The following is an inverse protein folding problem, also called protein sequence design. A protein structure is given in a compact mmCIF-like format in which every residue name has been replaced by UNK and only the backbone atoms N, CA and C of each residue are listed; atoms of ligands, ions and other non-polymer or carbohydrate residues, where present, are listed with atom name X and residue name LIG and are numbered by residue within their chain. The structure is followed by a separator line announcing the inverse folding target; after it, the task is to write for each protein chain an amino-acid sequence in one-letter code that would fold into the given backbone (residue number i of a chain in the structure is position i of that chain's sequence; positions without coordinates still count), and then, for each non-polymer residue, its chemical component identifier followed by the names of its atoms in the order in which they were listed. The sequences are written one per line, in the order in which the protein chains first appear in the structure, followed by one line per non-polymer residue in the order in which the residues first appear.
data_IF_466800862818
#
_entry.id   IF_466800862818
#
_cell.length_a   1.000
_cell.length_b   1.000
_cell.length_c   1.000
_cell.angle_alpha   90.00
_cell.angle_beta   90.00
_cell.angle_gamma   90.00
#
_symmetry.space_group_name_H-M   'P 1'
#
loop_
_entity.id
_entity.type
_entity.pdbx_description
1 polymer ?
#
# COMPACT_ATOMS: atom_id res chain seq x y z
N UNK A 1 -21.90 -30.25 -43.79
CA UNK A 1 -20.79 -30.85 -44.85
C UNK A 1 -19.46 -29.84 -45.00
N UNK A 2 -18.10 -30.61 -45.09
CA UNK A 2 -16.97 -30.26 -44.87
C UNK A 2 -16.43 -29.29 -45.95
N UNK A 3 -15.68 -28.36 -45.46
CA UNK A 3 -14.82 -27.85 -46.48
C UNK A 3 -14.03 -26.59 -45.37
N UNK A 4 -12.50 -26.28 -45.47
CA UNK A 4 -11.55 -27.65 -46.07
C UNK A 4 -10.42 -26.45 -45.30
N UNK A 5 -9.65 -27.51 -44.36
CA UNK A 5 -8.32 -27.26 -43.73
C UNK A 5 -7.44 -26.77 -45.21
N UNK A 6 -6.59 -25.90 -45.55
CA UNK A 6 -5.39 -25.72 -46.21
C UNK A 6 -4.57 -25.30 -46.04
N UNK A 7 -3.38 -26.32 -45.28
CA UNK A 7 -2.23 -26.02 -44.76
C UNK A 7 -0.85 -25.62 -45.90
N UNK A 8 -0.47 -24.38 -45.46
CA UNK A 8 0.84 -24.31 -46.76
C UNK A 8 2.15 -24.11 -46.08
N UNK A 9 3.26 -24.87 -46.13
CA UNK A 9 4.40 -24.15 -45.32
C UNK A 9 5.44 -23.10 -45.84
N UNK A 10 6.50 -23.31 -45.29
CA UNK A 10 7.39 -22.13 -46.03
C UNK A 10 7.05 -20.98 -45.65
N UNK A 11 8.38 -20.24 -45.31
CA UNK A 11 9.83 -19.97 -45.31
C UNK A 11 10.30 -18.93 -44.26
N UNK A 12 11.43 -19.37 -43.44
CA UNK A 12 11.95 -18.46 -42.38
C UNK A 12 12.93 -17.70 -43.58
N UNK A 13 12.57 -15.94 -43.75
CA UNK A 13 13.28 -15.04 -43.95
C UNK A 13 13.73 -13.89 -42.76
N UNK A 14 14.81 -13.86 -41.75
CA UNK A 14 15.09 -13.07 -41.43
C UNK A 14 15.74 -11.85 -41.93
N UNK A 15 14.79 -10.86 -42.24
CA UNK A 15 15.57 -9.52 -42.46
C UNK A 15 15.86 -8.89 -41.29
N UNK A 16 17.54 -8.77 -41.26
CA UNK A 16 18.29 -7.99 -40.52
C UNK A 16 18.18 -6.29 -40.98
N UNK A 17 17.23 -6.09 -39.33
CA UNK A 17 17.09 -4.34 -39.33
C UNK A 17 17.83 -3.84 -39.05
N UNK A 18 18.90 -3.72 -39.51
CA UNK A 18 20.26 -2.19 -39.32
C UNK A 18 19.40 -1.27 -38.82
N UNK A 19 18.84 -0.94 -37.24
CA UNK A 19 18.37 0.54 -37.24
C UNK A 19 19.90 1.54 -36.57
N UNK A 20 20.57 2.23 -37.71
CA UNK A 20 21.60 3.60 -37.39
C UNK A 20 20.24 4.43 -37.48
N UNK A 21 19.96 5.03 -36.27
CA UNK A 21 19.61 6.35 -35.53
C UNK A 21 20.25 7.10 -35.05
N UNK A 22 21.03 8.28 -35.89
CA UNK A 22 21.62 9.32 -35.11
C UNK A 22 20.93 10.28 -34.23
N UNK A 23 22.08 10.28 -33.24
CA UNK A 23 21.04 11.40 -32.14
C UNK A 23 21.15 12.33 -32.29
N UNK A 24 19.98 12.79 -31.67
CA UNK A 24 19.57 14.41 -31.50
C UNK A 24 18.21 14.02 -30.48
N UNK A 25 18.73 14.69 -29.16
CA UNK A 25 17.89 14.97 -28.25
C UNK A 25 18.71 15.53 -26.58
N UNK A 26 19.59 15.49 -26.54
CA UNK A 26 20.00 15.90 -25.03
C UNK A 26 18.60 16.96 -24.55
N UNK A 27 17.32 16.29 -24.00
CA UNK A 27 16.14 16.53 -23.13
C UNK A 27 17.04 17.16 -21.83
N UNK A 28 17.06 17.92 -21.66
CA UNK A 28 17.33 18.28 -19.94
C UNK A 28 15.30 17.83 -19.94
N UNK A 29 15.49 16.19 -19.39
CA UNK A 29 14.01 15.53 -19.00
C UNK A 29 13.81 17.13 -17.53
N UNK A 30 12.77 17.82 -17.76
CA UNK A 30 12.23 18.62 -16.71
C UNK A 30 12.26 17.49 -15.86
N UNK A 31 13.30 17.79 -14.57
CA UNK A 31 12.72 17.81 -13.44
C UNK A 31 12.00 17.87 -13.12
N UNK A 32 10.78 17.30 -13.02
CA UNK A 32 9.08 17.81 -12.29
C UNK A 32 10.18 17.35 -11.32
N UNK A 33 9.97 18.88 -10.47
CA UNK A 33 10.14 19.14 -9.23
C UNK A 33 9.02 17.94 -8.48
N UNK A 34 10.20 17.08 -7.85
CA UNK A 34 9.23 16.33 -6.67
C UNK A 34 8.44 16.41 -6.30
N UNK A 35 7.23 16.01 -5.79
CA UNK A 35 6.66 16.57 -5.07
C UNK A 35 6.99 16.73 -4.19
N UNK A 36 6.81 18.06 -3.39
CA UNK A 36 7.28 18.87 -2.04
C UNK A 36 7.01 17.70 -1.20
N UNK A 37 7.78 17.21 -0.08
CA UNK A 37 7.04 16.99 1.16
C UNK A 37 5.94 17.26 1.79
N UNK A 38 4.53 16.39 2.12
CA UNK A 38 3.80 16.96 2.95
C UNK A 38 4.30 17.33 3.87
N UNK A 39 4.02 18.69 4.49
CA UNK A 39 4.33 19.43 5.85
C UNK A 39 3.29 18.72 6.18
N UNK A 40 3.72 17.70 8.05
CA UNK A 40 2.53 17.56 8.75
C UNK A 40 2.04 18.65 10.00
N UNK A 41 0.67 18.57 9.97
CA UNK A 41 0.51 19.39 11.03
C UNK A 41 0.59 18.81 12.51
N UNK A 42 1.31 20.15 13.59
CA UNK A 42 1.80 19.28 14.53
C UNK A 42 0.58 18.97 15.89
N UNK A 43 -0.72 19.00 15.52
CA UNK A 43 -1.54 18.27 15.89
C UNK A 43 -1.68 16.66 15.79
N UNK A 44 -1.18 16.26 14.84
CA UNK A 44 -1.03 14.86 14.49
C UNK A 44 -0.06 14.37 14.75
N UNK A 45 0.63 12.82 14.87
CA UNK A 45 1.65 12.26 15.03
C UNK A 45 1.74 11.27 14.57
N UNK A 46 1.51 11.70 13.02
CA UNK A 46 2.38 10.44 12.00
C UNK A 46 3.21 9.81 12.23
N UNK A 47 2.98 8.08 12.14
CA UNK A 47 4.07 6.92 12.42
C UNK A 47 4.47 6.64 11.36
N UNK A 48 5.59 6.17 10.85
CA UNK A 48 6.05 5.25 9.52
C UNK A 48 6.38 6.37 8.68
N UNK A 49 6.80 5.61 7.33
CA UNK A 49 7.38 6.16 6.17
C UNK A 49 6.14 6.06 4.79
N UNK A 50 4.78 5.77 5.18
CA UNK A 50 3.72 5.17 4.16
C UNK A 50 3.23 4.56 5.06
N UNK A 51 1.81 4.35 3.98
CA UNK A 51 1.01 3.32 4.33
C UNK A 51 -0.21 3.15 2.94
N UNK A 52 -0.80 2.07 2.41
CA UNK A 52 -0.29 1.25 2.83
C UNK A 52 1.33 0.07 2.85
N UNK A 53 2.27 1.07 2.09
CA UNK A 53 3.33 0.80 1.70
C UNK A 53 4.11 1.67 2.15
N UNK A 54 5.62 1.48 2.28
CA UNK A 54 6.52 2.75 2.78
C UNK A 54 6.50 3.71 1.65
N UNK A 55 7.02 4.69 1.67
CA UNK A 55 6.69 6.23 0.73
C UNK A 55 5.23 6.61 -0.12
N UNK A 56 4.40 5.77 0.21
CA UNK A 56 2.40 6.00 0.28
C UNK A 56 2.36 7.00 0.88
N UNK A 57 1.73 8.17 0.46
CA UNK A 57 1.43 9.58 1.23
C UNK A 57 0.54 9.31 2.14
N UNK A 58 -0.32 8.42 2.23
CA UNK A 58 -0.94 8.46 3.81
C UNK A 58 0.25 8.15 4.92
N UNK A 59 -0.02 7.86 5.97
CA UNK A 59 0.27 7.52 7.69
C UNK A 59 -0.48 7.03 8.71
N UNK A 60 0.44 6.01 9.22
CA UNK A 60 -1.04 5.78 10.32
C UNK A 60 -0.61 7.08 11.55
N UNK A 61 -1.91 7.65 12.11
CA UNK A 61 -1.83 8.30 12.89
C UNK A 61 -1.91 8.05 14.41
N UNK A 62 -0.65 8.13 15.50
CA UNK A 62 -0.82 7.85 16.94
C UNK A 62 -1.70 8.86 17.50
N UNK A 63 -1.66 8.64 19.11
CA UNK A 63 -2.66 9.46 19.62
C UNK A 63 -2.12 10.85 20.37
N UNK A 64 -3.05 11.73 20.10
CA UNK A 64 -2.80 13.14 19.90
C UNK A 64 -4.34 13.72 20.38
N UNK A 65 -4.30 14.79 21.34
CA UNK A 65 -5.87 15.29 21.54
C UNK A 65 -6.74 15.40 20.16
N UNK A 66 -5.99 15.36 18.78
CA UNK A 66 -6.77 15.59 17.57
C UNK A 66 -7.30 14.56 16.96
N UNK A 67 -6.52 13.45 17.43
CA UNK A 67 -7.17 11.86 17.06
C UNK A 67 -7.73 10.69 17.79
N UNK A 68 -8.10 11.27 19.29
CA UNK A 68 -8.23 10.55 20.60
C UNK A 68 -9.80 10.29 20.41
N UNK A 69 -10.40 11.22 20.07
CA UNK A 69 -11.76 10.41 19.18
C UNK A 69 -12.38 9.60 18.22
N UNK A 70 -11.16 9.55 17.47
CA UNK A 70 -10.91 8.90 16.35
C UNK A 70 -10.12 7.11 16.77
N UNK A 71 -9.34 7.34 17.59
CA UNK A 71 -8.71 6.01 17.80
C UNK A 71 -9.25 4.90 18.17
N UNK A 72 -9.37 3.72 17.30
CA UNK A 72 -10.39 2.54 18.24
C UNK A 72 -9.41 1.20 18.32
N UNK A 73 -9.23 0.45 19.01
CA UNK A 73 -8.50 -0.42 19.41
C UNK A 73 -8.88 -1.65 18.64
N UNK A 74 -9.57 -1.67 17.61
CA UNK A 74 -9.92 -2.96 16.40
C UNK A 74 -9.87 -2.08 15.40
N UNK A 75 -9.48 -0.93 15.17
CA UNK A 75 -8.56 -0.07 14.32
C UNK A 75 -7.22 0.56 14.12
N UNK A 76 -6.94 0.38 12.92
CA UNK A 76 -5.79 1.80 12.71
C UNK A 76 -6.40 2.89 12.43
N UNK A 77 -5.77 4.00 12.71
CA UNK A 77 -6.26 5.42 12.16
C UNK A 77 -4.72 5.66 11.20
N UNK A 78 -5.53 6.09 9.89
CA UNK A 78 -4.73 6.56 8.97
C UNK A 78 -4.58 7.78 8.55
N UNK A 79 -4.10 8.86 8.65
CA UNK A 79 -4.22 10.11 7.85
C UNK A 79 -3.74 9.95 6.34
N UNK A 80 -4.42 10.50 5.38
CA UNK A 80 -4.24 11.41 4.18
C UNK A 80 -4.24 12.53 3.70
N UNK A 81 -3.13 13.00 3.71
CA UNK A 81 -2.95 14.57 3.24
C UNK A 81 -3.89 14.74 1.95
N UNK A 82 -4.36 15.56 2.08
CA UNK A 82 -5.40 16.11 1.38
C UNK A 82 -6.88 15.30 1.22
N UNK A 83 -7.90 16.10 0.37
CA UNK A 83 -9.03 15.91 0.63
C UNK A 83 -9.38 14.17 0.63
N UNK A 84 -10.80 13.91 1.03
CA UNK A 84 -11.77 12.86 0.83
C UNK A 84 -11.70 11.99 -0.47
N UNK A 85 -11.33 12.82 -1.35
CA UNK A 85 -11.65 12.31 -2.98
C UNK A 85 -9.78 11.90 -3.57
N UNK A 86 -8.83 12.67 -2.77
CA UNK A 86 -7.67 12.23 -3.17
C UNK A 86 -7.45 10.46 -3.76
N UNK A 87 -6.80 10.30 -4.72
CA UNK A 87 -6.24 9.30 -5.45
C UNK A 87 -6.17 7.38 -4.24
N UNK A 88 -5.36 8.52 -2.95
CA UNK A 88 -4.82 7.72 -1.75
C UNK A 88 -5.85 7.31 -0.60
N UNK A 89 -6.85 8.13 -0.98
CA UNK A 89 -8.26 7.57 0.24
C UNK A 89 -8.77 7.03 -0.66
N UNK A 90 -9.22 7.40 -1.58
CA UNK A 90 -10.46 6.24 -2.66
C UNK A 90 -9.70 4.81 -2.61
N UNK A 91 -7.93 5.07 -2.79
CA UNK A 91 -7.19 3.53 -3.10
C UNK A 91 -7.34 2.56 -1.47
N UNK A 92 -7.19 3.12 -0.28
CA UNK A 92 -7.56 2.89 0.67
C UNK A 92 -9.04 2.42 0.67
N UNK A 93 -10.38 3.12 0.73
CA UNK A 93 -11.30 2.76 0.96
C UNK A 93 -11.45 1.56 -0.17
N UNK A 94 -11.51 1.63 -1.23
CA UNK A 94 -11.42 0.28 -2.04
C UNK A 94 -11.02 -1.25 -1.82
N UNK A 95 -9.60 -0.63 -1.39
CA UNK A 95 -8.64 -2.01 -0.76
C UNK A 95 -8.86 -2.46 0.32
N UNK A 96 -9.21 -1.87 1.29
CA UNK A 96 -8.89 -2.02 2.88
C UNK A 96 -10.02 -2.13 3.40
N UNK A 97 -11.28 -1.70 3.15
CA UNK A 97 -12.71 -1.54 3.90
C UNK A 97 -12.51 0.02 4.94
N UNK A 98 -11.49 0.77 5.21
CA UNK A 98 -11.53 1.83 5.63
C UNK A 98 -13.20 2.61 5.51
N UNK A 99 -12.96 3.40 6.33
CA UNK A 99 -14.19 4.59 6.27
C UNK A 99 -13.54 5.95 6.67
N UNK A 100 -13.76 6.68 6.59
CA UNK A 100 -13.40 8.68 6.72
C UNK A 100 -13.89 8.40 7.68
N UNK A 101 -13.81 8.95 8.36
CA UNK A 101 -13.92 9.16 10.19
C UNK A 101 -13.77 10.78 10.45
N UNK A 102 -13.11 11.70 9.61
CA UNK A 102 -12.86 12.98 10.01
C UNK A 102 -12.08 13.44 9.18
N UNK A 103 -12.03 14.72 8.79
CA UNK A 103 -10.43 15.95 8.63
C UNK A 103 -10.05 16.73 9.41
N UNK A 104 -8.82 17.03 9.61
CA UNK A 104 -7.80 17.68 10.65
C UNK A 104 -6.52 18.36 9.57
N UNK A 105 -7.07 19.69 9.76
CA UNK A 105 -5.78 20.59 8.88
C UNK A 105 -5.54 19.73 7.73
N UNK A 106 -6.39 19.48 7.03
CA UNK A 106 -6.32 19.16 5.30
C UNK A 106 -5.47 17.64 5.33
N UNK A 107 -5.72 16.60 6.52
CA UNK A 107 -5.87 15.77 6.74
C UNK A 107 -6.75 14.66 6.78
N UNK A 108 -7.49 13.79 5.45
CA UNK A 108 -8.37 13.08 5.77
C UNK A 108 -8.18 11.95 6.79
N UNK A 109 -9.11 11.58 7.70
CA UNK A 109 -8.78 10.78 8.71
C UNK A 109 -9.47 9.38 8.43
N UNK A 110 -8.93 8.43 8.40
CA UNK A 110 -9.41 6.84 7.82
C UNK A 110 -9.50 5.70 8.72
N UNK A 111 -10.23 5.38 9.34
CA UNK A 111 -10.08 3.91 10.14
C UNK A 111 -10.32 3.03 9.43
N UNK A 112 -9.61 1.77 9.68
CA UNK A 112 -8.99 0.66 9.02
C UNK A 112 -9.56 -0.55 10.04
N UNK A 113 -9.96 -1.32 10.15
CA UNK A 113 -10.70 -2.17 10.58
C UNK A 113 -9.78 -3.32 10.65
N UNK A 114 -9.21 -3.88 11.83
CA UNK A 114 -8.14 -4.84 12.26
C UNK A 114 -8.32 -5.90 11.63
N UNK A 115 -8.26 -7.02 10.24
CA UNK A 115 -8.23 -8.01 10.26
C UNK A 115 -8.40 -9.05 11.33
N UNK A 116 -9.00 -9.59 12.41
CA UNK A 116 -9.01 -10.47 13.11
C UNK A 116 -8.35 -11.44 12.67
N UNK A 117 -6.85 -11.51 13.07
CA UNK A 117 -6.25 -12.68 12.30
C UNK A 117 -4.94 -11.81 11.27
N UNK A 118 -4.88 -11.00 11.30
CA UNK A 118 -3.53 -10.08 10.42
C UNK A 118 -2.09 -9.68 11.52
N UNK A 119 -1.99 -10.50 12.05
CA UNK A 119 -0.35 -10.30 13.09
C UNK A 119 0.20 -10.09 11.94
N UNK A 120 0.74 -9.30 11.11
CA UNK A 120 2.39 -9.15 10.64
C UNK A 120 3.03 -8.41 11.34
N UNK A 121 3.28 -8.92 12.23
CA UNK A 121 4.68 -9.33 13.11
C UNK A 121 5.04 -10.36 13.46
N UNK A 122 5.69 -10.78 12.05
CA UNK A 122 6.49 -12.14 12.63
C UNK A 122 7.86 -11.83 13.75
N UNK A 123 7.26 -12.66 15.37
CA UNK A 123 7.91 -12.84 16.23
C UNK A 123 8.23 -14.33 16.23
N UNK A 124 9.12 -14.63 15.48
CA UNK A 124 9.65 -16.02 15.79
C UNK A 124 9.69 -16.46 17.40
N UNK A 125 8.95 -17.48 18.45
CA UNK A 125 9.12 -17.77 18.99
C UNK A 125 8.68 -17.96 20.18
N UNK A 126 7.49 -18.49 20.93
CA UNK A 126 7.89 -19.44 21.96
C UNK A 126 6.66 -20.61 21.77
N UNK A 127 7.16 -21.36 21.69
CA UNK A 127 6.80 -22.63 22.03
C UNK A 127 6.42 -22.95 23.60
N UNK A 128 5.67 -22.39 24.31
CA UNK A 128 5.68 -22.47 25.86
C UNK A 128 5.04 -24.23 25.95
N UNK A 129 5.87 -25.18 25.44
CA UNK A 129 6.23 -26.82 25.91
C UNK A 129 5.69 -26.81 27.52
N UNK A 130 4.44 -27.25 27.84
CA UNK A 130 3.77 -27.26 29.38
C UNK A 130 4.15 -28.82 29.08
N UNK A 131 5.15 -29.67 29.45
CA UNK A 131 5.74 -30.81 30.17
C UNK A 131 5.13 -30.98 31.26
N UNK A 132 4.16 -31.34 31.70
CA UNK A 132 3.77 -32.45 33.01
C UNK A 132 3.14 -33.69 33.02
N UNK A 133 4.25 -34.10 32.87
CA UNK A 133 4.18 -35.79 33.21
C UNK A 133 4.28 -35.97 35.01
N UNK A 134 3.65 -37.20 35.79
CA UNK A 134 3.81 -37.01 37.34
C UNK A 134 2.27 -36.99 37.47
N UNK A 135 1.83 -38.13 38.07
CA UNK A 135 1.68 -39.21 38.68
C UNK A 135 0.52 -39.80 38.91
N UNK A 136 0.37 -41.45 38.99
CA UNK A 136 -0.59 -41.84 39.99
C UNK A 136 -1.87 -42.74 39.58
N UNK A 137 -1.93 -43.63 39.78
CA UNK A 137 -4.11 -44.41 40.07
C UNK A 137 -4.63 -44.64 38.83
N UNK A 138 -4.69 -46.41 38.52
CA UNK A 138 -5.02 -47.24 38.95
C UNK A 138 -4.40 -48.52 38.22
#
# INVERSE_FOLDING_TARGET
MRNAINFVPSTATFAAVVLIAVGLGNHPGSAAAAPEPFAWPASLVPMGQGYPKAGDACRRLGESPATSNYLDHMAMLVGCPGSGDSASVRAILRNQRGRVVGEVDGVTLISIPKSKGGTTGDVPGHQSGGAKAKDATR
#
